data_IF_519022616456
#
_entry.id   IF_519022616456
#
_cell.length_a   1.000
_cell.length_b   1.000
_cell.length_c   1.000
_cell.angle_alpha   90.00
_cell.angle_beta   90.00
_cell.angle_gamma   90.00
#
_symmetry.space_group_name_H-M   'P 1'
#
loop_
_entity.id
_entity.type
_entity.pdbx_description
1 polymer ?
#
# COMPACT_ATOMS: atom_id res chain seq x y z
N UNK A 1 -20.33 2.76 -2.39
CA UNK A 1 -19.78 1.53 -2.42
C UNK A 1 -19.53 1.58 -3.57
N UNK A 2 -18.00 1.54 -3.84
CA UNK A 2 -17.13 1.00 -5.15
C UNK A 2 -18.01 -0.41 -5.49
N UNK A 3 -18.62 -0.71 -7.30
CA UNK A 3 -18.59 -1.57 -7.52
C UNK A 3 -17.27 -2.99 -7.39
N UNK A 4 -18.05 -4.11 -6.82
CA UNK A 4 -16.40 -5.50 -6.79
C UNK A 4 -15.78 -5.31 -5.25
N UNK A 5 -16.33 -4.26 -4.22
CA UNK A 5 -15.16 -4.68 -3.15
C UNK A 5 -17.13 -4.93 -2.44
N UNK A 6 -16.50 -5.77 -1.47
CA UNK A 6 -17.28 -6.42 -0.39
C UNK A 6 -17.35 -5.51 1.03
N UNK A 7 -17.01 -4.64 1.21
CA UNK A 7 -17.50 -3.88 2.57
C UNK A 7 -16.14 -2.63 2.30
N UNK A 8 -16.21 -1.71 3.54
CA UNK A 8 -15.03 -0.70 4.08
C UNK A 8 -13.65 -1.23 3.88
N UNK A 9 -12.97 -0.75 3.82
CA UNK A 9 -11.44 -1.13 3.65
C UNK A 9 -10.76 -0.60 4.99
N UNK A 10 -9.99 -0.91 5.40
CA UNK A 10 -9.38 -1.00 6.54
C UNK A 10 -8.11 -0.21 6.64
N UNK A 11 -7.59 0.92 7.52
CA UNK A 11 -7.13 2.14 7.46
C UNK A 11 -6.49 2.02 9.21
N UNK A 12 -5.30 2.27 9.43
CA UNK A 12 -4.77 2.69 10.64
C UNK A 12 -4.96 4.55 10.24
N UNK A 13 -4.95 5.18 11.83
CA UNK A 13 -4.43 6.69 11.67
C UNK A 13 -3.87 7.07 12.89
N UNK A 14 -3.18 8.04 12.24
CA UNK A 14 -1.91 8.15 13.98
C UNK A 14 -2.00 10.20 13.62
N UNK A 15 -2.05 10.57 14.74
CA UNK A 15 -1.63 11.97 14.66
C UNK A 15 -2.98 12.72 14.57
N UNK A 16 -3.03 14.09 15.25
CA UNK A 16 -3.99 14.63 15.80
C UNK A 16 -4.59 16.19 14.50
N UNK A 17 -4.00 16.52 14.59
CA UNK A 17 -3.63 18.03 14.04
C UNK A 17 -2.48 17.71 12.72
N UNK A 18 -2.73 18.92 11.86
CA UNK A 18 -1.53 19.05 10.61
C UNK A 18 -2.67 18.71 9.15
N UNK A 19 -2.12 18.91 7.77
CA UNK A 19 -2.20 18.85 6.76
C UNK A 19 -2.93 16.65 7.15
N UNK A 20 -3.70 16.19 5.72
CA UNK A 20 -3.90 15.13 5.81
C UNK A 20 -2.66 14.55 4.97
N UNK A 21 -1.69 13.19 5.57
CA UNK A 21 -0.95 12.54 4.39
C UNK A 21 -1.74 10.59 4.56
N UNK A 22 -2.16 10.41 3.20
CA UNK A 22 -2.85 9.05 2.88
C UNK A 22 -1.33 8.37 2.25
N UNK A 23 -1.58 6.90 3.16
CA UNK A 23 -0.38 6.18 2.58
C UNK A 23 -1.17 4.67 1.91
N UNK A 24 -0.61 3.89 0.62
CA UNK A 24 -1.24 3.38 0.19
C UNK A 24 0.36 2.30 -0.49
N UNK A 25 0.07 1.31 0.43
CA UNK A 25 1.14 0.19 0.45
C UNK A 25 1.51 -0.36 -0.83
N UNK A 26 2.55 -1.11 -0.18
CA UNK A 26 3.07 -2.05 -1.84
C UNK A 26 2.43 -3.54 -1.80
N UNK A 27 2.49 -4.03 -2.48
CA UNK A 27 2.57 -5.47 -2.69
C UNK A 27 3.43 -6.49 -2.57
N UNK A 28 3.60 -7.42 -1.35
CA UNK A 28 2.17 -8.12 -1.43
C UNK A 28 2.15 -7.55 0.56
N UNK A 29 2.29 -6.00 0.86
CA UNK A 29 2.76 -5.71 2.42
C UNK A 29 1.05 -5.72 2.48
N UNK A 30 0.41 -4.49 3.90
CA UNK A 30 -0.72 -3.98 4.23
C UNK A 30 -0.24 -2.65 4.95
N UNK A 31 -1.04 -2.31 5.17
CA UNK A 31 -0.92 -0.55 5.48
C UNK A 31 0.02 -0.95 7.07
N UNK A 32 0.75 -1.47 7.88
CA UNK A 32 1.75 -1.70 8.45
C UNK A 32 3.37 -1.85 8.35
N UNK A 33 3.06 -1.71 7.00
CA UNK A 33 4.43 -1.05 6.35
C UNK A 33 4.90 0.02 6.26
N UNK A 34 4.22 0.97 6.90
CA UNK A 34 3.97 2.35 6.93
C UNK A 34 4.40 3.04 8.66
N UNK A 35 4.06 1.80 9.09
CA UNK A 35 4.20 2.42 10.56
C UNK A 35 5.63 3.91 11.28
N UNK A 36 6.34 2.80 10.76
CA UNK A 36 7.97 3.90 11.12
C UNK A 36 7.27 5.58 10.03
N UNK A 37 7.08 5.77 9.10
CA UNK A 37 6.77 7.09 8.66
C UNK A 37 5.25 7.45 9.21
N UNK A 38 4.68 6.85 9.57
CA UNK A 38 3.41 7.37 10.35
C UNK A 38 3.87 7.53 11.65
N UNK A 39 4.48 7.09 12.54
CA UNK A 39 4.78 7.55 13.68
C UNK A 39 6.06 8.40 13.77
N UNK A 40 6.76 8.92 12.68
CA UNK A 40 7.63 9.79 12.72
C UNK A 40 6.60 10.88 12.61
N UNK A 41 6.00 11.37 11.17
CA UNK A 41 5.18 12.03 10.53
C UNK A 41 4.07 12.55 11.61
N UNK A 42 3.47 11.40 12.26
CA UNK A 42 1.91 12.12 13.39
C UNK A 42 2.34 13.06 14.16
N UNK A 43 3.54 13.85 14.70
CA UNK A 43 3.79 14.99 14.95
C UNK A 43 3.20 16.05 14.54
N UNK A 44 3.13 16.35 13.01
CA UNK A 44 2.71 16.93 12.52
C UNK A 44 1.64 17.22 11.40
N UNK A 45 1.42 15.54 11.16
CA UNK A 45 0.43 15.30 9.69
C UNK A 45 -0.65 14.39 10.70
N UNK A 46 -2.25 14.68 10.06
CA UNK A 46 -3.18 13.35 10.24
C UNK A 46 -2.66 12.50 9.29
N UNK A 47 -2.30 11.07 9.94
CA UNK A 47 -2.07 9.84 9.09
C UNK A 47 -2.82 8.99 8.80
N UNK A 48 -3.00 8.86 7.08
CA UNK A 48 -4.17 7.52 7.24
C UNK A 48 -3.28 6.63 6.51
N UNK A 49 -3.05 4.77 6.86
CA UNK A 49 -2.55 4.63 6.10
C UNK A 49 -3.45 2.73 5.71
N UNK A 50 -4.17 2.41 4.61
CA UNK A 50 -4.77 2.22 3.64
C UNK A 50 -4.87 0.77 3.48
N UNK A 51 -5.38 -0.45 4.10
CA UNK A 51 -5.56 -1.63 3.42
C UNK A 51 -6.18 -1.66 2.25
N UNK A 52 -5.36 -2.03 0.94
CA UNK A 52 -5.99 -1.52 -0.49
C UNK A 52 -6.97 -3.10 -0.69
N UNK A 53 -8.10 -3.14 -1.57
CA UNK A 53 -8.93 -4.37 -1.41
C UNK A 53 -8.04 -5.68 -1.71
N UNK A 54 -8.45 -6.19 -0.83
CA UNK A 54 -7.82 -7.98 -1.19
C UNK A 54 -6.47 -8.13 -0.03
N UNK A 55 -5.78 -7.29 0.66
CA UNK A 55 -4.86 -7.39 1.33
C UNK A 55 -5.09 -6.46 2.94
N UNK A 56 -4.33 -7.43 3.65
CA UNK A 56 -4.28 -7.04 5.14
C UNK A 56 -5.72 -7.26 6.12
N UNK A 57 -6.73 -6.84 6.13
CA UNK A 57 -7.41 -6.60 6.81
C UNK A 57 -8.76 -6.13 6.17
N UNK A 58 -8.63 -5.58 4.76
CA UNK A 58 -9.57 -5.35 3.98
C UNK A 58 -10.16 -6.09 3.11
N UNK A 59 -11.47 -6.29 2.45
CA UNK A 59 -12.23 -7.32 2.35
C UNK A 59 -11.47 -7.59 1.35
N UNK A 60 -12.01 -9.14 0.46
CA UNK A 60 -11.43 -9.63 -0.88
C UNK A 60 -11.99 -8.53 -1.85
N UNK A 61 -11.68 -8.33 -3.06
CA UNK A 61 -11.88 -7.79 -4.08
C UNK A 61 -12.42 -9.00 -5.02
N UNK A 62 -13.36 -9.03 -6.21
CA UNK A 62 -13.33 -9.18 -7.49
C UNK A 62 -12.38 -9.32 -8.69
N UNK A 63 -12.32 -10.65 -8.68
CA UNK A 63 -11.17 -10.60 -10.22
C UNK A 63 -11.16 -9.33 -11.10
N UNK A 64 -12.72 -8.82 -11.36
CA UNK A 64 -12.57 -7.76 -12.72
C UNK A 64 -12.46 -6.54 -11.91
N UNK A 65 -11.89 -6.20 -10.13
CA UNK A 65 -11.26 -4.80 -9.61
C UNK A 65 -10.21 -4.26 -10.84
N UNK A 66 -10.25 -2.80 -10.94
CA UNK A 66 -9.76 -2.22 -11.67
C UNK A 66 -9.17 -1.27 -10.55
N UNK A 67 -7.67 -0.72 -11.24
CA UNK A 67 -7.56 0.40 -10.33
C UNK A 67 -7.61 1.62 -9.85
N UNK A 68 -8.81 1.88 -11.09
CA UNK A 68 -9.75 3.13 -10.84
C UNK A 68 -10.77 2.56 -9.56
N UNK A 69 -11.15 1.41 -9.58
CA UNK A 69 -11.47 1.03 -8.19
C UNK A 69 -11.05 0.92 -6.95
N UNK A 70 -10.31 0.60 -7.25
CA UNK A 70 -9.34 0.70 -6.02
C UNK A 70 -8.69 2.15 -5.47
N UNK A 71 -8.94 3.01 -6.36
CA UNK A 71 -8.70 4.25 -6.28
C UNK A 71 -9.56 5.05 -5.81
N UNK A 72 -10.85 4.56 -5.90
CA UNK A 72 -12.56 5.10 -5.48
C UNK A 72 -12.61 4.45 -4.07
N UNK A 73 -12.19 3.08 -3.60
CA UNK A 73 -12.45 2.57 -2.15
C UNK A 73 -11.49 3.42 -1.54
N UNK A 74 -10.17 3.60 -2.02
CA UNK A 74 -9.58 4.48 -0.85
C UNK A 74 -9.70 5.98 -0.86
N UNK A 75 -10.57 6.83 -1.34
CA UNK A 75 -11.29 8.09 -1.35
C UNK A 75 -12.23 7.30 -0.09
N UNK A 76 -13.06 6.64 -0.69
CA UNK A 76 -14.26 6.39 0.54
C UNK A 76 -13.31 6.14 1.88
N UNK A 77 -12.32 5.06 2.18
CA UNK A 77 -11.72 4.84 3.46
C UNK A 77 -11.06 6.61 3.79
N UNK A 78 -10.40 7.43 2.74
CA UNK A 78 -10.21 8.60 3.37
C UNK A 78 -11.59 9.54 4.19
N UNK A 79 -12.37 9.81 3.24
CA UNK A 79 -13.56 10.19 3.85
C UNK A 79 -13.83 10.15 4.85
N UNK A 80 -14.32 8.68 5.15
CA UNK A 80 -14.89 8.07 6.44
C UNK A 80 -14.04 8.54 7.36
N UNK A 81 -12.84 8.47 7.38
CA UNK A 81 -11.77 8.73 8.64
C UNK A 81 -11.65 10.01 9.14
N UNK A 82 -11.60 10.96 7.81
CA UNK A 82 -11.49 12.43 7.72
C UNK A 82 -11.90 13.46 6.91
N UNK A 83 -13.26 13.43 6.73
CA UNK A 83 -14.36 13.75 5.54
C UNK A 83 -14.13 15.07 5.02
N UNK A 84 -13.92 15.42 3.68
CA UNK A 84 -14.19 16.64 3.15
C UNK A 84 -12.48 17.29 3.71
N UNK A 85 -11.88 16.30 3.74
CA UNK A 85 -9.94 16.84 3.91
C UNK A 85 -9.67 16.91 2.50
N UNK A 86 -8.35 17.36 2.19
CA UNK A 86 -7.29 17.26 1.26
C UNK A 86 -5.92 16.58 1.74
N UNK A 87 -5.69 15.88 0.78
CA UNK A 87 -4.60 14.71 1.39
C UNK A 87 -3.52 14.96 0.07
N UNK A 88 -2.43 14.84 1.25
CA UNK A 88 -0.68 14.33 0.14
C UNK A 88 -1.27 12.64 0.40
N UNK A 89 -1.25 12.19 -1.20
CA UNK A 89 -1.08 10.82 -1.27
C UNK A 89 -0.14 9.94 -1.65
N UNK A 90 0.41 9.57 -0.98
CA UNK A 90 1.88 8.43 -0.84
C UNK A 90 1.60 6.98 -1.24
N UNK A 91 2.04 6.64 -2.64
CA UNK A 91 1.99 5.34 -2.41
C UNK A 91 3.24 4.87 -2.96
N UNK A 92 3.41 3.52 -2.69
CA UNK A 92 4.85 2.66 -2.95
C UNK A 92 3.99 1.44 -3.89
N UNK A 93 4.91 1.55 -4.94
CA UNK A 93 5.09 -0.09 -6.48
C UNK A 93 3.72 0.20 -6.52
N UNK A 94 2.70 -0.67 -6.21
CA UNK A 94 1.07 -1.45 -6.47
C UNK A 94 0.45 0.47 -6.09
N UNK A 95 0.86 0.75 -5.03
CA UNK A 95 -0.14 1.99 -4.13
C UNK A 95 0.35 3.30 -5.20
N UNK A 96 1.96 3.41 -5.88
CA UNK A 96 1.88 4.60 -6.73
C UNK A 96 1.11 3.99 -8.28
N UNK A 97 0.73 2.98 -8.46
CA UNK A 97 -0.12 3.24 -9.64
C UNK A 97 -1.25 3.57 -9.78
N UNK A 98 -1.78 3.18 -8.12
CA UNK A 98 -3.10 3.39 -7.61
C UNK A 98 -3.60 4.99 -7.34
N UNK A 99 -2.28 5.66 -6.74
CA UNK A 99 -2.68 7.02 -6.20
C UNK A 99 -2.50 8.13 -7.50
N UNK A 100 -2.02 8.20 -8.65
CA UNK A 100 -2.52 9.01 -9.90
C UNK A 100 -4.04 9.07 -10.08
N UNK A 101 -4.39 7.59 -10.40
CA UNK A 101 -6.28 7.41 -10.49
C UNK A 101 -6.71 7.95 -9.15
N UNK A 102 -6.14 8.57 -7.88
CA UNK A 102 -6.80 8.83 -6.88
C UNK A 102 -6.96 10.51 -7.25
N UNK A 103 -5.25 11.27 -7.55
CA UNK A 103 -5.62 12.29 -8.30
C UNK A 103 -6.34 12.58 -9.08
N UNK A 104 -6.52 11.51 -10.46
CA UNK A 104 -7.38 11.95 -11.46
C UNK A 104 -8.90 12.29 -11.46
N UNK A 105 -9.29 11.29 -10.17
CA UNK A 105 -10.80 11.11 -9.66
C UNK A 105 -10.82 12.58 -8.84
N UNK A 106 -10.46 13.12 -7.94
CA UNK A 106 -10.13 13.89 -6.88
C UNK A 106 -9.19 15.03 -7.10
N UNK A 107 -9.08 15.55 -8.18
CA UNK A 107 -7.66 16.44 -8.47
C UNK A 107 -7.68 17.82 -6.85
N UNK A 108 -9.15 18.00 -6.67
CA UNK A 108 -9.03 19.45 -5.88
C UNK A 108 -9.34 18.86 -4.27
N UNK A 109 -9.17 17.47 -4.22
CA UNK A 109 -8.80 16.80 -2.52
C UNK A 109 -7.39 16.20 -2.38
N UNK A 110 -6.57 16.63 -4.00
CA UNK A 110 -5.07 15.95 -3.72
C UNK A 110 -4.21 17.45 -3.69
N UNK A 111 -3.59 17.26 -2.81
CA UNK A 111 -2.71 18.44 -2.13
C UNK A 111 -1.22 18.18 -2.95
N UNK A 112 -0.75 16.94 -3.40
CA UNK A 112 0.61 16.32 -3.39
C UNK A 112 0.28 15.12 -3.94
N UNK A 113 1.20 14.53 -4.49
CA UNK A 113 1.72 13.17 -5.11
C UNK A 113 2.85 13.03 -4.79
N UNK A 114 3.19 12.20 -4.11
CA UNK A 114 4.75 11.22 -3.67
C UNK A 114 4.67 9.74 -4.46
N UNK A 115 5.24 9.74 -5.35
CA UNK A 115 5.42 8.14 -5.92
C UNK A 115 7.03 7.23 -5.71
N UNK A 116 6.51 6.22 -5.05
CA UNK A 116 7.78 5.25 -4.85
C UNK A 116 8.08 3.83 -5.55
N UNK A 117 8.79 3.97 -6.26
CA UNK A 117 9.05 2.63 -6.80
C UNK A 117 7.77 2.46 -8.10
N UNK A 118 7.66 3.67 -8.88
CA UNK A 118 7.01 3.82 -9.67
C UNK A 118 7.82 3.60 -11.00
N UNK A 119 7.09 3.21 -12.55
CA UNK A 119 7.52 2.56 -13.52
C UNK A 119 8.34 1.35 -14.11
N UNK A 120 8.23 0.75 -13.24
CA UNK A 120 8.66 -1.06 -13.44
C UNK A 120 7.06 -1.36 -13.76
N UNK A 121 6.72 -1.93 -15.03
CA UNK A 121 5.74 -2.85 -15.83
C UNK A 121 6.46 -4.14 -15.86
N UNK A 122 6.51 -5.54 -15.13
CA UNK A 122 7.36 -6.00 -15.56
C UNK A 122 6.58 -6.75 -16.98
N UNK A 123 7.14 -7.47 -17.88
CA UNK A 123 6.85 -7.98 -18.70
C UNK A 123 5.52 -9.42 -18.11
N UNK A 124 4.65 -9.92 -18.97
CA UNK A 124 4.07 -10.98 -18.65
C UNK A 124 4.81 -11.97 -18.05
N UNK A 125 5.93 -12.66 -18.65
CA UNK A 125 7.10 -13.58 -18.58
C UNK A 125 7.57 -13.27 -17.19
N UNK A 126 8.33 -12.57 -17.21
CA UNK A 126 8.72 -11.86 -15.62
C UNK A 126 7.82 -12.10 -14.49
N UNK A 127 6.84 -11.79 -14.65
CA UNK A 127 5.54 -11.79 -13.88
C UNK A 127 5.41 -13.61 -13.64
N UNK A 128 5.05 -13.71 -14.51
CA UNK A 128 5.25 -15.57 -14.85
C UNK A 128 6.02 -16.11 -13.91
N UNK A 129 7.23 -15.93 -14.31
CA UNK A 129 8.24 -16.76 -14.01
C UNK A 129 8.34 -16.68 -12.05
N UNK A 130 8.22 -15.29 -11.61
CA UNK A 130 7.92 -15.05 -10.13
C UNK A 130 6.78 -15.88 -9.52
N UNK A 131 5.61 -15.58 -10.05
CA UNK A 131 4.77 -16.66 -9.38
C UNK A 131 5.17 -18.76 -9.74
N UNK A 132 5.50 -18.66 -10.63
CA UNK A 132 5.76 -19.72 -11.19
C UNK A 132 6.45 -20.79 -9.59
N UNK A 133 7.73 -19.74 -9.62
CA UNK A 133 8.86 -19.79 -8.35
C UNK A 133 8.68 -19.63 -6.82
N UNK A 134 7.58 -19.19 -6.62
CA UNK A 134 7.09 -18.85 -5.03
C UNK A 134 5.89 -20.25 -5.30
N UNK A 135 5.45 -20.42 -5.95
CA UNK A 135 4.45 -21.63 -6.06
C UNK A 135 4.99 -22.85 -6.16
N UNK A 136 6.49 -23.11 -6.91
CA UNK A 136 6.62 -24.07 -6.72
C UNK A 136 7.92 -24.25 -5.49
N UNK A 137 8.23 -23.11 -4.45
CA UNK A 137 9.69 -23.24 -3.90
C UNK A 137 8.70 -22.99 -2.40
N UNK A 138 7.63 -22.92 -2.14
CA UNK A 138 7.06 -21.91 -1.05
C UNK A 138 7.04 -20.90 -0.69
N UNK A 139 7.04 -21.17 0.90
CA UNK A 139 6.89 -19.76 2.11
C UNK A 139 8.59 -19.32 2.02
N UNK A 140 9.29 -20.41 2.05
CA UNK A 140 10.81 -20.20 2.97
C UNK A 140 11.51 -19.68 1.83
N UNK A 141 11.29 -19.75 0.82
CA UNK A 141 11.51 -19.31 -0.77
C UNK A 141 11.76 -18.11 -1.02
N UNK A 142 10.59 -17.79 -0.99
CA UNK A 142 9.79 -16.26 -0.52
C UNK A 142 10.36 -15.52 -0.07
N UNK A 143 10.45 -15.93 1.49
CA UNK A 143 11.19 -15.06 2.58
C UNK A 143 12.91 -15.45 2.40
N UNK A 144 13.90 -16.10 2.13
CA UNK A 144 14.63 -15.81 1.91
C UNK A 144 15.26 -14.44 0.49
N UNK A 145 14.13 -14.69 -0.55
CA UNK A 145 14.49 -13.93 -1.81
C UNK A 145 14.34 -12.50 -1.28
N UNK A 146 13.48 -12.73 -0.65
CA UNK A 146 13.24 -11.06 -0.39
C UNK A 146 13.55 -10.44 1.16
N UNK A 147 14.67 -10.89 1.72
CA UNK A 147 15.70 -10.95 2.83
C UNK A 147 16.76 -10.60 2.23
N UNK A 148 17.61 -10.97 1.17
CA UNK A 148 18.55 -11.34 0.42
C UNK A 148 18.05 -9.76 -1.14
N UNK A 149 17.24 -9.48 -0.98
CA UNK A 149 16.61 -8.15 -1.39
C UNK A 149 17.32 -7.01 -0.85
N UNK A 150 17.28 -6.64 0.71
CA UNK A 150 17.46 -5.84 1.48
C UNK A 150 18.80 -5.39 0.85
N UNK A 151 19.11 -4.39 1.74
CA UNK A 151 20.41 -3.97 1.37
C UNK A 151 21.14 -4.42 2.62
N UNK A 152 22.71 -4.90 2.48
CA UNK A 152 23.17 -5.27 3.11
C UNK A 152 23.47 -5.17 4.23
N UNK A 153 23.47 -3.49 4.51
CA UNK A 153 23.49 -2.53 5.61
C UNK A 153 22.33 -2.71 6.73
N UNK A 154 20.87 -2.84 5.72
CA UNK A 154 19.67 -3.04 6.42
C UNK A 154 19.38 -4.58 7.07
N UNK A 155 19.63 -5.52 6.30
CA UNK A 155 20.52 -7.01 7.13
C UNK A 155 20.34 -7.47 7.96
N UNK A 156 21.38 -6.36 8.60
CA UNK A 156 22.22 -6.65 9.89
C UNK A 156 21.26 -5.87 10.68
N UNK A 157 20.16 -5.18 10.53
CA UNK A 157 19.25 -4.33 11.77
C UNK A 157 18.11 -5.86 12.03
N UNK A 158 17.86 -5.38 13.23
CA UNK A 158 16.26 -6.44 14.09
C UNK A 158 15.61 -6.14 12.83
N UNK A 159 15.17 -4.92 11.87
CA UNK A 159 13.98 -4.77 11.24
C UNK A 159 13.83 -5.59 10.12
N UNK A 160 15.06 -5.80 9.75
CA UNK A 160 15.48 -6.85 8.74
C UNK A 160 14.32 -8.03 8.29
N UNK A 161 14.15 -8.66 9.40
CA UNK A 161 13.33 -10.14 9.97
C UNK A 161 12.07 -9.26 9.74
N UNK A 162 11.50 -8.22 10.39
CA UNK A 162 10.07 -7.66 10.17
C UNK A 162 9.69 -7.64 8.89
N UNK A 163 10.45 -6.78 8.19
CA UNK A 163 9.98 -6.44 6.55
C UNK A 163 10.05 -7.88 5.99
N UNK A 164 10.83 -8.55 5.91
CA UNK A 164 10.64 -9.80 5.24
C UNK A 164 9.70 -11.04 5.62
N UNK A 165 9.45 -10.82 6.69
CA UNK A 165 8.12 -11.41 7.52
C UNK A 165 6.94 -10.89 6.88
N UNK A 166 6.85 -9.66 6.91
CA UNK A 166 5.45 -8.58 6.59
C UNK A 166 4.95 -8.93 4.60
N UNK A 167 6.56 -9.65 3.98
CA UNK A 167 6.58 -10.16 3.12
C UNK A 167 5.74 -11.61 2.16
N UNK A 168 6.19 -12.15 3.84
CA UNK A 168 5.44 -13.61 3.80
C UNK A 168 4.67 -14.28 4.08
N UNK A 169 3.97 -13.68 5.12
CA UNK A 169 3.01 -13.65 6.14
C UNK A 169 1.73 -13.34 5.40
N UNK A 170 1.50 -12.61 4.38
CA UNK A 170 0.21 -12.17 3.89
C UNK A 170 0.03 -12.47 2.25
#
# INVERSE_FOLDING_TARGET
MAKHIHGPLYYERMGRTGPVIAFVHPNPMDQSCWIFQMAHLSTWYRCIAIDIPGYGRSPKADPDLTTSDMAAACWEAIDDALPGETAILVGCSVGSAIAPYMYHQRPDNTAALVLSGTGYNPSKEFAKRRIDAYTANGIDYRWAYTFEDLSPAFRTTPLAHFFANLFTER
#
